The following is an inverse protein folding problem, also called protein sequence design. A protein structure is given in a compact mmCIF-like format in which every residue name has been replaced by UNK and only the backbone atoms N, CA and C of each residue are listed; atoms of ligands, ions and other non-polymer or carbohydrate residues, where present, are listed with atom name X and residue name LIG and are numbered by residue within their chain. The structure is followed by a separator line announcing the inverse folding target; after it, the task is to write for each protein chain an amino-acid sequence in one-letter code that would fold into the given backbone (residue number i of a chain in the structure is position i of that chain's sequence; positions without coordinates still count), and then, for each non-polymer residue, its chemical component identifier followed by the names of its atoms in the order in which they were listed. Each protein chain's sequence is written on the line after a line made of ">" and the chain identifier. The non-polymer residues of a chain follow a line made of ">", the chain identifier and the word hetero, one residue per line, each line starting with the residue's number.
data_IF_968360390908
#
_entry.id   IF_968360390908
#
_cell.length_a   1.000
_cell.length_b   1.000
_cell.length_c   1.000
_cell.angle_alpha   90.00
_cell.angle_beta   90.00
_cell.angle_gamma   90.00
#
_symmetry.space_group_name_H-M   'P 1'
#
loop_
_entity.id
_entity.type
_entity.pdbx_description
1 polymer ?
#
# COMPACT_ATOMS: atom_id res chain seq x y z
N UNK A 1 18.14 34.99 -25.33
CA UNK A 1 18.27 34.57 -23.95
C UNK A 1 17.55 32.78 -23.23
N UNK A 2 18.45 32.29 -22.88
CA UNK A 2 18.47 31.05 -22.92
C UNK A 2 18.22 30.36 -21.32
N UNK A 3 17.39 30.39 -20.91
CA UNK A 3 17.01 30.36 -19.29
C UNK A 3 17.70 29.31 -18.35
N UNK A 4 17.83 29.58 -17.31
CA UNK A 4 18.72 28.78 -16.16
C UNK A 4 18.03 27.89 -15.82
N UNK A 5 16.41 27.00 -16.45
CA UNK A 5 16.06 25.97 -16.44
C UNK A 5 16.35 24.52 -16.30
N UNK A 6 17.53 24.24 -17.59
CA UNK A 6 18.09 23.35 -17.58
C UNK A 6 18.87 22.81 -16.43
N UNK A 7 19.97 23.48 -15.85
CA UNK A 7 21.14 23.32 -14.19
C UNK A 7 19.72 22.53 -13.62
N UNK A 8 18.34 23.09 -13.24
CA UNK A 8 17.70 23.01 -12.25
C UNK A 8 16.99 21.73 -12.75
N UNK A 9 16.37 21.56 -13.97
CA UNK A 9 16.07 20.25 -14.13
C UNK A 9 17.14 19.61 -14.50
N UNK A 10 18.06 19.29 -14.49
CA UNK A 10 19.25 18.11 -14.35
C UNK A 10 19.41 18.27 -13.07
N UNK A 11 19.67 18.51 -12.30
CA UNK A 11 19.26 18.23 -10.64
C UNK A 11 18.06 17.49 -10.27
N UNK A 12 17.28 17.95 -10.86
CA UNK A 12 15.71 17.23 -10.52
C UNK A 12 16.57 15.94 -10.89
N UNK A 13 16.66 15.87 -12.06
CA UNK A 13 16.61 14.72 -12.98
C UNK A 13 17.00 13.49 -12.03
N UNK A 14 18.86 14.24 -12.16
CA UNK A 14 20.10 13.00 -11.44
C UNK A 14 19.39 12.85 -10.02
N UNK A 15 18.69 13.23 -8.90
CA UNK A 15 17.55 13.53 -7.86
C UNK A 15 16.79 11.99 -7.94
N UNK A 16 16.23 12.11 -8.87
CA UNK A 16 14.94 11.35 -9.16
C UNK A 16 15.66 9.95 -9.71
N UNK A 17 16.82 9.80 -10.84
CA UNK A 17 17.33 8.94 -10.70
C UNK A 17 17.99 8.01 -9.68
N UNK A 18 19.00 8.69 -9.05
CA UNK A 18 19.23 8.43 -7.89
C UNK A 18 17.97 7.63 -7.17
N UNK A 19 17.34 7.98 -6.80
CA UNK A 19 16.59 7.65 -5.05
C UNK A 19 15.21 6.82 -5.86
N UNK A 20 14.94 6.94 -6.61
CA UNK A 20 14.01 6.37 -7.43
C UNK A 20 13.45 5.45 -8.69
N UNK A 21 14.71 5.91 -9.54
CA UNK A 21 14.05 5.37 -10.92
C UNK A 21 15.25 4.04 -11.40
N UNK A 22 16.55 4.81 -11.20
CA UNK A 22 18.00 4.24 -11.43
C UNK A 22 18.58 4.79 -12.69
N UNK A 23 19.74 4.32 -12.69
CA UNK A 23 20.50 5.20 -14.43
C UNK A 23 21.78 3.91 -14.75
N UNK A 24 21.63 3.84 -16.10
CA UNK A 24 22.70 3.66 -16.73
C UNK A 24 23.61 4.68 -17.09
N UNK A 25 25.23 4.05 -16.91
CA UNK A 25 26.22 5.09 -16.91
C UNK A 25 26.69 4.95 -18.23
N UNK A 26 27.69 6.07 -18.55
CA UNK A 26 27.96 5.89 -20.19
C UNK A 26 29.09 4.68 -20.79
N UNK A 27 29.37 3.78 -19.43
CA UNK A 27 30.33 2.65 -19.20
C UNK A 27 29.28 1.09 -19.90
N UNK A 28 27.74 1.60 -19.82
CA UNK A 28 26.72 0.77 -20.31
C UNK A 28 26.21 -0.64 -19.02
N UNK A 29 26.91 -0.02 -17.63
CA UNK A 29 26.57 -0.46 -16.00
C UNK A 29 25.34 0.64 -15.64
N UNK A 30 24.75 -0.62 -15.19
CA UNK A 30 23.36 -0.13 -14.06
C UNK A 30 23.66 0.15 -13.01
N UNK A 31 23.15 1.17 -11.98
CA UNK A 31 22.98 1.90 -10.52
C UNK A 31 21.60 2.14 -10.84
N UNK A 32 21.48 0.19 -9.63
CA UNK A 32 20.11 0.38 -9.12
C UNK A 32 19.51 1.92 -8.44
N UNK A 33 18.80 2.13 -8.06
CA UNK A 33 18.12 3.23 -6.92
C UNK A 33 18.12 2.92 -5.62
N UNK A 34 18.21 3.69 -4.76
CA UNK A 34 17.89 4.01 -3.79
C UNK A 34 16.72 3.23 -2.87
N UNK A 35 15.21 3.63 -3.47
CA UNK A 35 14.01 3.34 -3.51
C UNK A 35 14.12 3.20 -4.54
N UNK A 36 13.86 1.51 -5.32
CA UNK A 36 13.69 1.14 -6.32
C UNK A 36 12.40 0.96 -6.10
N UNK A 37 11.60 0.87 -7.41
CA UNK A 37 9.75 0.76 -7.55
C UNK A 37 9.45 -0.42 -6.93
N UNK A 38 10.32 -1.45 -6.98
CA UNK A 38 10.10 -3.00 -6.35
C UNK A 38 9.46 -2.58 -4.90
N UNK A 39 10.17 -2.00 -4.15
CA UNK A 39 9.84 -1.23 -2.88
C UNK A 39 8.29 -0.60 -2.71
N UNK A 40 7.88 -0.24 -3.84
CA UNK A 40 7.02 1.02 -3.28
C UNK A 40 5.40 -0.22 -3.38
N UNK A 41 4.70 0.37 -1.92
CA UNK A 41 3.24 -0.03 -2.02
C UNK A 41 2.42 -0.37 -3.43
N UNK A 42 2.63 -0.69 -4.03
CA UNK A 42 1.44 -0.10 -4.98
C UNK A 42 2.41 -0.54 -6.40
N UNK A 43 3.97 -0.77 -6.60
CA UNK A 43 4.38 -1.37 -7.73
C UNK A 43 3.65 -2.54 -8.59
N UNK A 44 2.77 -3.31 -7.61
CA UNK A 44 2.17 -4.73 -8.55
C UNK A 44 1.06 -4.41 -8.82
N UNK A 45 -0.16 -3.49 -8.09
CA UNK A 45 -0.84 -3.27 -8.52
C UNK A 45 -1.79 -2.74 -10.07
N UNK A 46 -0.77 -2.09 -11.26
CA UNK A 46 -1.50 -1.75 -12.34
C UNK A 46 -1.67 -3.10 -13.47
N UNK A 47 -0.36 -4.20 -13.09
CA UNK A 47 -0.36 -5.21 -13.74
C UNK A 47 -1.24 -6.60 -13.71
N UNK A 48 -2.04 -6.44 -12.39
CA UNK A 48 -2.80 -7.62 -11.90
C UNK A 48 -4.28 -7.57 -11.69
N UNK A 49 -4.70 -6.28 -12.35
CA UNK A 49 -6.11 -5.32 -12.20
C UNK A 49 -6.86 -5.50 -10.36
N UNK A 50 -5.58 -5.70 -9.71
CA UNK A 50 -6.12 -5.77 -8.85
C UNK A 50 -6.71 -4.05 -7.57
N UNK A 51 -7.55 -4.32 -7.17
CA UNK A 51 -8.34 -2.88 -6.44
C UNK A 51 -7.23 -2.16 -5.71
N UNK A 52 -6.94 -1.21 -5.80
CA UNK A 52 -5.51 -0.43 -5.32
C UNK A 52 -5.54 -0.92 -4.11
N UNK A 53 -4.16 -1.41 -3.43
CA UNK A 53 -4.05 -2.08 -2.04
C UNK A 53 -4.45 -0.48 -0.97
N UNK A 54 -4.82 0.71 -1.25
CA UNK A 54 -5.13 1.37 -0.51
C UNK A 54 -6.10 1.51 -0.21
N UNK A 55 -7.46 0.95 -0.94
CA UNK A 55 -8.68 1.28 -0.85
C UNK A 55 -8.71 0.04 0.21
N UNK A 56 -8.09 -1.23 0.19
CA UNK A 56 -8.27 -1.97 1.14
C UNK A 56 -7.77 -2.20 2.46
N UNK A 57 -6.50 -0.97 2.62
CA UNK A 57 -5.62 -0.98 3.69
C UNK A 57 -7.20 0.10 4.38
N UNK A 58 -7.62 1.51 3.74
CA UNK A 58 -8.46 2.24 4.30
C UNK A 58 -9.81 1.51 4.86
N UNK A 59 -10.43 0.64 4.06
CA UNK A 59 -11.64 -0.31 4.58
C UNK A 59 -11.08 -0.93 6.28
N UNK A 60 -9.81 -1.46 5.72
CA UNK A 60 -9.26 -2.15 7.21
C UNK A 60 -9.46 -1.32 8.15
N UNK A 61 -8.64 -0.38 8.15
CA UNK A 61 -8.14 0.91 8.83
C UNK A 61 -9.78 1.88 9.51
N UNK A 62 -11.07 1.67 8.65
CA UNK A 62 -12.15 2.35 9.20
C UNK A 62 -13.04 1.21 9.90
N UNK A 63 -13.03 -0.38 9.42
CA UNK A 63 -13.41 -0.93 10.13
C UNK A 63 -12.54 -1.09 11.98
N UNK A 64 -11.37 -1.68 11.88
CA UNK A 64 -10.53 -1.33 12.81
C UNK A 64 -10.79 -0.31 13.75
N UNK A 65 -10.82 1.04 13.37
CA UNK A 65 -11.18 1.96 14.39
C UNK A 65 -12.43 2.52 15.06
N UNK A 66 -13.23 1.71 13.63
CA UNK A 66 -15.32 0.96 14.70
C UNK A 66 -15.14 0.28 15.83
N UNK A 67 -14.14 -1.10 15.62
CA UNK A 67 -13.89 -1.96 16.79
C UNK A 67 -13.14 -1.14 17.58
N UNK A 68 -12.26 -0.21 17.40
CA UNK A 68 -11.70 -0.13 18.64
C UNK A 68 -12.69 1.20 19.59
N UNK A 69 -13.53 1.98 18.70
CA UNK A 69 -14.21 2.60 19.25
C UNK A 69 -14.36 3.49 20.69
N UNK A 70 -12.87 4.97 20.32
CA UNK A 70 -12.52 5.51 20.51
C UNK A 70 -11.56 6.35 20.14
N UNK A 71 -11.80 8.06 20.06
CA UNK A 71 -11.01 8.88 19.14
C UNK A 71 -9.48 8.83 19.75
N UNK A 72 -9.74 8.46 21.20
CA UNK A 72 -7.88 8.89 21.68
C UNK A 72 -7.86 7.36 22.29
N UNK A 73 -7.75 5.97 21.72
CA UNK A 73 -7.24 4.94 23.02
C UNK A 73 -5.62 5.46 23.57
N UNK A 74 -5.57 4.95 24.71
CA UNK A 74 -4.15 4.69 25.21
C UNK A 74 -3.51 3.59 24.54
N UNK A 75 -2.19 3.94 24.41
CA UNK A 75 -1.07 2.86 23.41
C UNK A 75 -1.63 1.80 23.90
N UNK A 76 -1.83 0.91 24.98
CA UNK A 76 -2.39 -0.20 25.50
C UNK A 76 -3.64 -0.63 25.47
N UNK A 77 -4.67 0.28 25.12
CA UNK A 77 -5.99 -0.07 24.69
C UNK A 77 -5.86 -0.43 23.13
N UNK A 78 -5.06 0.49 22.13
CA UNK A 78 -4.78 0.15 21.17
C UNK A 78 -4.45 -0.93 20.71
N UNK A 79 -2.94 -1.65 21.45
CA UNK A 79 -2.35 -2.61 21.41
C UNK A 79 -2.68 -4.21 21.78
N UNK A 80 -4.09 -4.03 22.74
CA UNK A 80 -5.17 -4.73 23.20
C UNK A 80 -5.67 -5.31 21.48
N UNK A 81 -6.32 -3.86 20.95
CA UNK A 81 -7.36 -3.93 20.38
C UNK A 81 -6.61 -4.54 18.66
N UNK A 82 -5.20 -4.07 18.58
CA UNK A 82 -4.80 -4.96 17.43
C UNK A 82 -4.42 -6.28 18.01
N UNK A 83 -4.04 -6.96 18.95
CA UNK A 83 -4.37 -8.54 19.65
C UNK A 83 -5.15 -9.01 19.19
N UNK A 84 -6.51 -8.85 19.79
CA UNK A 84 -7.44 -8.72 19.04
C UNK A 84 -8.00 -8.73 17.54
N UNK A 85 -7.63 -8.23 16.79
CA UNK A 85 -7.73 -8.33 15.33
C UNK A 85 -7.06 -9.15 14.34
N UNK A 86 -5.72 -9.43 15.16
CA UNK A 86 -4.75 -10.29 15.03
C UNK A 86 -5.54 -12.02 15.01
N UNK A 87 -6.22 -12.19 15.92
CA UNK A 87 -6.72 -13.41 16.63
C UNK A 87 -7.97 -13.82 15.54
N UNK A 88 -8.72 -12.38 15.18
CA UNK A 88 -9.89 -11.99 14.25
C UNK A 88 -9.71 -13.12 12.61
N UNK A 89 -8.22 -12.23 12.12
CA UNK A 89 -7.57 -12.35 10.98
C UNK A 89 -7.19 -13.86 10.80
N UNK A 90 -6.62 -14.72 11.63
CA UNK A 90 -6.33 -16.12 11.59
C UNK A 90 -7.33 -16.68 11.54
N UNK A 91 -8.18 -16.87 12.58
CA UNK A 91 -9.45 -17.50 12.10
C UNK A 91 -10.55 -17.13 11.09
N UNK A 92 -10.10 -16.25 10.27
CA UNK A 92 -10.58 -15.79 8.75
C UNK A 92 -9.88 -16.85 8.14
N UNK A 93 -8.85 -16.65 7.86
CA UNK A 93 -7.15 -17.31 7.25
C UNK A 93 -7.72 -18.81 7.64
N UNK A 94 -8.11 -19.30 8.58
CA UNK A 94 -7.89 -20.66 8.89
C UNK A 94 -9.13 -21.35 7.95
N UNK A 95 -10.51 -20.48 8.69
CA UNK A 95 -11.59 -21.11 7.90
C UNK A 95 -11.83 -21.02 6.39
N UNK A 96 -10.89 -19.89 5.54
CA UNK A 96 -10.89 -19.94 4.23
C UNK A 96 -9.91 -20.73 3.02
N UNK A 97 -8.67 -21.37 3.99
CA UNK A 97 -7.94 -22.04 3.71
C UNK A 97 -8.60 -23.74 4.12
N UNK A 98 -9.55 -23.50 5.02
CA UNK A 98 -10.88 -24.77 5.30
C UNK A 98 -11.84 -25.10 3.99
N UNK A 99 -11.91 -23.44 2.87
CA UNK A 99 -13.04 -23.81 2.20
C UNK A 99 -15.09 -23.69 3.05
N UNK A 100 -14.32 -22.80 4.00
CA UNK A 100 -15.55 -22.47 4.99
C UNK A 100 -16.01 -21.23 4.57
N UNK A 101 -17.52 -21.05 4.26
CA UNK A 101 -18.02 -19.66 3.87
C UNK A 101 -17.69 -18.57 4.58
N UNK A 102 -17.24 -17.30 4.67
CA UNK A 102 -17.08 -16.03 5.49
C UNK A 102 -18.67 -16.35 6.42
N UNK A 103 -18.30 -15.52 7.48
CA UNK A 103 -19.75 -15.59 8.39
C UNK A 103 -20.57 -14.65 7.79
N UNK A 104 -21.95 -14.64 7.34
CA UNK A 104 -22.59 -13.76 6.58
C UNK A 104 -22.55 -11.79 7.08
N UNK A 105 -22.31 -11.57 6.32
CA UNK A 105 -21.86 -10.21 6.26
C UNK A 105 -21.79 -8.97 5.27
N UNK A 106 -22.58 -8.92 3.98
CA UNK A 106 -21.89 -7.47 2.94
C UNK A 106 -21.44 -7.97 2.07
N UNK A 107 -21.70 -9.18 1.46
CA UNK A 107 -21.62 -9.03 -0.37
C UNK A 107 -21.61 -7.47 -0.40
N UNK A 108 -20.56 -6.72 -0.63
CA UNK A 108 -20.36 -5.53 -1.85
C UNK A 108 -20.98 -5.83 -2.81
N UNK A 109 -22.19 -6.09 -3.62
CA UNK A 109 -22.45 -6.21 -5.00
C UNK A 109 -23.07 -4.91 -4.94
N UNK A 110 -22.24 -4.49 -5.03
CA UNK A 110 -21.93 -2.78 -6.16
C UNK A 110 -22.47 -2.77 -7.47
N UNK A 111 -23.01 -3.26 -7.65
CA UNK A 111 -23.77 -3.05 -9.56
C UNK A 111 -23.36 -1.82 -9.67
N UNK A 112 -22.78 -1.52 -10.05
CA UNK A 112 -22.44 -0.07 -11.19
C UNK A 112 -23.98 0.06 -12.40
N UNK A 113 -24.36 0.75 -12.13
CA UNK A 113 -25.79 1.12 -12.69
C UNK A 113 -24.48 2.16 -13.33
N UNK A 114 -24.50 1.83 -15.21
CA UNK A 114 -24.29 3.17 -15.95
C UNK A 114 -23.18 3.72 -16.30
#
# INVERSE_FOLDING_TARGET
>A
MDLPLTSEIGELVDYFERTYIGRTLASGYYLAATFPIDLWNYHFSPSYGLPGTTNAVEAWHRSFNATVGCHHSTIWKFLLALKREQGLVEVRQTNYLAGKPPPNGGGLSRVRKH
#
